data_IF_891313231935
#
_entry.id   IF_891313231935
#
_cell.length_a   1.000
_cell.length_b   1.000
_cell.length_c   1.000
_cell.angle_alpha   90.00
_cell.angle_beta   90.00
_cell.angle_gamma   90.00
#
_symmetry.space_group_name_H-M   'P 1'
#
loop_
_entity.id
_entity.type
_entity.pdbx_description
1 polymer ?
#
# COMPACT_ATOMS: atom_id res chain seq x y z
N UNK A 1 -27.43 -7.05 -4.97
CA UNK A 1 -27.06 -7.62 -4.32
C UNK A 1 -26.23 -9.18 -5.22
N UNK A 2 -25.16 -8.86 -5.42
CA UNK A 2 -24.34 -9.81 -6.27
C UNK A 2 -23.81 -11.26 -5.47
N UNK A 3 -25.01 -12.84 -5.70
CA UNK A 3 -24.91 -13.45 -4.53
C UNK A 3 -23.35 -14.45 -4.95
N UNK A 4 -23.37 -15.24 -3.81
CA UNK A 4 -22.10 -16.72 -3.97
C UNK A 4 -22.14 -16.86 -5.16
N UNK A 5 -20.99 -17.31 -5.99
CA UNK A 5 -20.73 -17.73 -7.11
C UNK A 5 -21.27 -17.45 -8.17
N UNK A 6 -22.02 -15.96 -8.33
CA UNK A 6 -23.08 -15.78 -9.29
C UNK A 6 -22.09 -15.62 -10.64
N UNK A 7 -21.11 -15.44 -10.85
CA UNK A 7 -20.27 -14.96 -11.75
C UNK A 7 -19.30 -16.33 -11.94
N UNK A 8 -18.58 -17.20 -10.92
CA UNK A 8 -17.69 -17.89 -10.36
C UNK A 8 -17.63 -18.87 -11.86
N UNK A 9 -16.07 -18.67 -12.31
CA UNK A 9 -15.49 -19.61 -13.56
C UNK A 9 -15.75 -18.66 -14.78
N UNK A 10 -16.47 -17.49 -14.55
CA UNK A 10 -16.57 -16.53 -16.25
C UNK A 10 -15.55 -16.12 -16.80
N UNK A 11 -14.62 -17.32 -17.53
CA UNK A 11 -13.01 -16.96 -17.49
C UNK A 11 -13.09 -16.20 -18.79
N UNK A 12 -14.71 -15.96 -19.42
CA UNK A 12 -14.21 -15.07 -21.05
C UNK A 12 -14.50 -13.85 -20.22
N UNK A 13 -14.86 -13.23 -19.12
CA UNK A 13 -15.17 -12.03 -18.51
C UNK A 13 -14.14 -11.10 -18.17
N UNK A 14 -14.22 -10.08 -19.51
CA UNK A 14 -12.95 -9.09 -19.48
C UNK A 14 -13.32 -8.24 -18.42
N UNK A 15 -14.72 -7.26 -18.73
CA UNK A 15 -15.18 -6.28 -17.57
C UNK A 15 -16.55 -6.92 -17.54
N UNK A 16 -16.85 -6.02 -16.87
CA UNK A 16 -18.36 -5.69 -16.10
C UNK A 16 -19.00 -4.52 -15.61
N UNK A 17 -20.00 -3.77 -15.73
CA UNK A 17 -20.65 -2.60 -15.20
C UNK A 17 -21.50 -3.13 -14.25
N UNK A 18 -21.31 -2.66 -13.19
CA UNK A 18 -22.20 -2.96 -12.02
C UNK A 18 -23.49 -1.82 -11.61
N UNK A 19 -24.77 -2.11 -11.78
CA UNK A 19 -25.75 -0.94 -11.10
C UNK A 19 -25.26 -0.53 -9.73
N UNK A 20 -25.76 1.28 -9.90
CA UNK A 20 -25.46 1.80 -8.36
C UNK A 20 -26.39 0.99 -6.96
N UNK A 21 -27.22 0.63 -7.91
CA UNK A 21 -28.42 -0.54 -6.35
C UNK A 21 -27.92 -1.52 -5.97
N UNK A 22 -26.58 -2.06 -6.51
CA UNK A 22 -25.62 -3.05 -5.72
C UNK A 22 -24.81 -2.49 -4.25
N UNK A 23 -25.26 -3.15 -3.18
CA UNK A 23 -24.28 -2.86 -2.08
C UNK A 23 -23.75 -4.02 -1.22
N UNK A 24 -23.88 -5.26 -2.13
CA UNK A 24 -23.18 -6.14 -1.88
C UNK A 24 -22.26 -7.66 -2.92
N UNK A 25 -21.56 -7.58 -2.71
CA UNK A 25 -20.65 -8.67 -3.72
C UNK A 25 -20.43 -9.69 -2.89
N UNK A 26 -20.83 -11.03 -2.67
CA UNK A 26 -20.88 -12.00 -1.76
C UNK A 26 -19.29 -12.52 -2.45
N UNK A 27 -19.17 -14.02 -1.27
CA UNK A 27 -17.65 -15.33 -1.74
C UNK A 27 -17.68 -15.29 -3.23
N UNK A 28 -17.34 -15.62 -4.00
CA UNK A 28 -16.60 -16.10 -5.07
C UNK A 28 -17.69 -15.49 -6.09
N UNK A 29 -18.28 -14.29 -5.78
CA UNK A 29 -18.96 -13.60 -6.66
C UNK A 29 -18.76 -13.66 -7.97
N UNK A 30 -17.77 -13.37 -8.37
CA UNK A 30 -16.27 -13.42 -9.87
C UNK A 30 -15.16 -14.16 -9.46
N UNK A 31 -15.53 -15.16 -8.81
CA UNK A 31 -14.42 -16.25 -8.25
C UNK A 31 -13.48 -16.57 -10.20
N UNK A 32 -12.80 -17.29 -9.86
CA UNK A 32 -11.74 -17.13 -11.25
C UNK A 32 -12.41 -16.81 -12.19
N UNK A 33 -12.80 -15.82 -12.42
CA UNK A 33 -12.59 -14.59 -13.50
C UNK A 33 -11.13 -14.55 -13.94
N UNK A 34 -10.70 -15.27 -14.76
CA UNK A 34 -9.50 -14.95 -14.75
C UNK A 34 -9.01 -14.29 -16.11
N UNK A 35 -9.95 -13.80 -16.83
CA UNK A 35 -9.71 -12.50 -18.05
C UNK A 35 -10.02 -11.30 -17.78
N UNK A 36 -10.69 -11.06 -16.00
CA UNK A 36 -11.27 -10.10 -15.71
C UNK A 36 -10.34 -8.94 -15.41
N UNK A 37 -9.94 -7.79 -16.28
CA UNK A 37 -9.08 -6.96 -16.17
C UNK A 37 -8.83 -5.68 -15.48
N UNK A 38 -10.55 -5.36 -15.55
CA UNK A 38 -10.91 -4.22 -14.56
C UNK A 38 -12.45 -4.10 -13.82
N UNK A 39 -13.08 -3.25 -13.33
CA UNK A 39 -14.04 -3.57 -12.40
C UNK A 39 -14.29 -2.11 -11.43
N UNK A 40 -15.48 -1.29 -12.12
CA UNK A 40 -15.88 -0.06 -11.35
C UNK A 40 -16.69 -0.36 -10.44
N UNK A 41 -16.45 -0.56 -9.23
CA UNK A 41 -17.33 -0.63 -7.89
C UNK A 41 -18.47 0.57 -7.43
N UNK A 42 -19.82 -0.03 -7.50
CA UNK A 42 -20.80 1.52 -7.12
C UNK A 42 -20.50 1.91 -6.02
N UNK A 43 -20.59 3.31 -5.85
CA UNK A 43 -20.36 4.16 -4.59
C UNK A 43 -20.99 3.90 -3.82
N UNK A 44 -22.06 2.68 -3.96
CA UNK A 44 -23.09 2.34 -2.52
C UNK A 44 -23.03 1.06 -2.00
N UNK A 45 -21.36 0.45 -2.67
CA UNK A 45 -21.32 -0.95 -1.74
C UNK A 45 -20.76 -0.90 -0.48
N UNK A 46 -21.83 -1.71 0.17
CA UNK A 46 -20.95 -1.89 1.71
C UNK A 46 -20.17 -2.89 2.17
N UNK A 47 -20.34 -4.49 1.38
CA UNK A 47 -19.80 -5.34 1.80
C UNK A 47 -18.44 -6.31 0.40
N UNK A 48 -17.59 -6.23 0.22
CA UNK A 48 -16.88 -6.51 -0.54
C UNK A 48 -16.08 -8.18 -0.57
N UNK A 49 -16.29 -8.43 -1.30
CA UNK A 49 -15.47 -10.01 -1.38
C UNK A 49 -15.62 -11.15 -3.17
N UNK A 50 -15.39 -11.72 -2.95
CA UNK A 50 -15.57 -12.69 -4.57
C UNK A 50 -15.24 -12.30 -5.47
N UNK A 51 -13.68 -11.72 -5.69
CA UNK A 51 -12.31 -12.05 -6.75
C UNK A 51 -11.21 -12.53 -6.45
N UNK A 52 -11.67 -13.88 -5.77
CA UNK A 52 -10.49 -14.75 -5.48
C UNK A 52 -10.56 -15.43 -7.05
N UNK A 53 -8.96 -15.69 -7.38
CA UNK A 53 -8.59 -16.02 -8.67
C UNK A 53 -8.33 -14.96 -9.75
N UNK A 54 -8.85 -13.57 -9.80
CA UNK A 54 -9.01 -12.63 -10.96
C UNK A 54 -8.37 -12.63 -11.06
N UNK A 55 -7.05 -13.48 -11.85
CA UNK A 55 -5.68 -13.24 -12.11
C UNK A 55 -4.89 -12.05 -12.85
N UNK A 56 -5.77 -11.57 -13.66
CA UNK A 56 -5.86 -10.55 -14.60
C UNK A 56 -6.35 -9.37 -14.24
N UNK A 57 -6.89 -9.22 -12.90
CA UNK A 57 -6.64 -7.77 -12.26
C UNK A 57 -6.18 -7.14 -11.67
N UNK A 58 -5.62 -5.79 -12.16
CA UNK A 58 -4.26 -5.71 -12.33
C UNK A 58 -4.35 -3.99 -11.41
N UNK A 59 -5.81 -3.75 -11.01
CA UNK A 59 -6.02 -2.64 -10.05
C UNK A 59 -7.89 -2.60 -9.77
N UNK A 60 -7.86 -2.05 -8.57
CA UNK A 60 -9.10 -1.71 -7.83
C UNK A 60 -9.27 -0.54 -7.24
N UNK A 61 -10.62 0.52 -7.33
CA UNK A 61 -10.75 1.26 -6.65
C UNK A 61 -12.00 1.00 -5.65
N UNK A 62 -11.98 1.07 -4.23
CA UNK A 62 -12.60 0.46 -3.40
C UNK A 62 -13.69 1.39 -2.45
N UNK A 63 -14.89 2.39 -2.86
CA UNK A 63 -15.24 2.79 -2.61
C UNK A 63 -15.54 3.18 -1.22
N UNK A 64 -15.92 4.54 -0.67
CA UNK A 64 -15.70 4.87 1.10
C UNK A 64 -16.77 4.26 1.48
N UNK A 65 -18.05 3.99 0.69
CA UNK A 65 -18.89 3.30 1.59
C UNK A 65 -18.93 1.63 1.98
N UNK A 66 -17.35 1.43 1.44
CA UNK A 66 -17.53 -0.16 1.61
C UNK A 66 -16.88 -0.20 3.31
N UNK A 67 -17.65 -0.82 3.96
CA UNK A 67 -17.63 -1.05 5.45
C UNK A 67 -16.83 -2.48 5.94
N UNK A 68 -17.15 -3.61 5.24
CA UNK A 68 -16.97 -5.01 5.29
C UNK A 68 -16.02 -5.57 4.26
N UNK A 69 -14.87 -5.66 4.22
CA UNK A 69 -14.06 -6.74 3.10
C UNK A 69 -13.60 -8.47 3.59
N UNK A 70 -13.85 -9.14 3.17
CA UNK A 70 -14.15 -10.45 3.10
C UNK A 70 -12.78 -10.97 2.85
N UNK A 71 -11.99 -11.91 3.77
CA UNK A 71 -10.44 -12.18 3.52
C UNK A 71 -10.00 -13.03 2.97
N UNK A 72 -10.55 -13.17 1.76
CA UNK A 72 -10.62 -14.01 0.50
C UNK A 72 -10.71 -12.95 -0.61
N UNK A 73 -11.20 -11.40 -0.04
CA UNK A 73 -11.82 -10.69 -1.35
C UNK A 73 -10.93 -10.72 -2.58
N UNK A 74 -9.34 -10.65 -2.54
CA UNK A 74 -8.56 -10.64 -3.41
C UNK A 74 -7.64 -11.89 -3.55
N UNK A 75 -7.81 -13.16 -3.03
CA UNK A 75 -7.09 -14.16 -2.89
C UNK A 75 -6.50 -14.74 -4.17
N UNK A 76 -5.57 -14.35 -4.15
CA UNK A 76 -4.54 -15.10 -6.15
C UNK A 76 -4.89 -14.44 -6.63
N UNK A 77 -5.22 -12.96 -6.37
CA UNK A 77 -5.05 -11.88 -7.72
C UNK A 77 -3.90 -11.69 -8.16
N UNK A 78 -2.90 -12.41 -8.56
CA UNK A 78 -1.37 -12.31 -9.09
C UNK A 78 -1.20 -11.22 -9.81
N UNK A 79 -2.10 -10.80 -10.57
CA UNK A 79 -1.78 -9.31 -11.26
C UNK A 79 -1.87 -7.84 -10.48
N UNK A 80 -3.05 -8.18 -9.41
CA UNK A 80 -3.14 -7.09 -8.61
C UNK A 80 -2.10 -6.56 -8.19
N UNK A 81 -1.70 -5.11 -8.64
CA UNK A 81 -1.01 -3.98 -8.41
C UNK A 81 -1.41 -3.23 -7.96
N UNK A 82 -2.56 -2.67 -7.58
CA UNK A 82 -2.25 -1.31 -6.87
C UNK A 82 -4.01 -1.56 -6.76
N UNK A 83 -4.24 -1.23 -5.39
CA UNK A 83 -6.06 -1.20 -4.86
C UNK A 83 -5.74 0.75 -4.16
N UNK A 84 -6.66 1.12 -4.32
CA UNK A 84 -6.93 3.00 -4.25
C UNK A 84 -8.04 2.40 -2.97
N UNK A 85 -8.03 3.10 -1.94
CA UNK A 85 -9.09 3.07 -0.74
C UNK A 85 -8.94 4.23 0.03
N UNK A 86 -10.26 4.32 0.75
CA UNK A 86 -10.74 4.81 2.21
C UNK A 86 -9.51 4.32 3.79
N UNK A 87 -9.17 5.54 4.43
CA UNK A 87 -8.41 5.15 5.22
C UNK A 87 -8.59 4.25 6.57
N UNK A 88 -9.83 4.60 6.64
CA UNK A 88 -10.74 3.30 7.87
C UNK A 88 -10.47 1.66 7.24
N UNK A 89 -10.72 1.65 6.20
CA UNK A 89 -10.38 0.30 5.24
C UNK A 89 -9.16 -0.19 4.85
N UNK A 90 -8.42 0.49 4.73
CA UNK A 90 -7.09 0.88 4.57
C UNK A 90 -6.29 -0.31 5.78
N UNK A 91 -6.66 0.22 6.82
CA UNK A 91 -6.70 -0.74 8.49
C UNK A 91 -6.52 -2.42 8.03
N UNK A 92 -7.97 -2.67 7.24
CA UNK A 92 -8.18 -3.89 7.67
C UNK A 92 -8.18 -4.43 6.37
N UNK A 93 -7.43 -3.98 5.46
CA UNK A 93 -7.44 -4.67 4.24
C UNK A 93 -5.45 -4.98 4.18
N UNK A 94 -4.96 -4.03 4.52
CA UNK A 94 -3.18 -4.34 5.01
C UNK A 94 -3.35 -5.02 5.79
N UNK A 95 -4.20 -5.58 6.79
CA UNK A 95 -4.34 -6.61 7.96
C UNK A 95 -4.54 -8.04 7.54
N UNK A 96 -5.34 -8.23 6.26
CA UNK A 96 -5.55 -9.44 5.20
C UNK A 96 -4.79 -9.68 4.67
N UNK A 97 -4.45 -9.23 3.78
CA UNK A 97 -3.22 -9.04 2.88
C UNK A 97 -2.29 -10.08 3.36
N UNK A 98 -1.64 -9.69 5.23
CA UNK A 98 -0.63 -10.68 5.30
C UNK A 98 -1.21 -11.62 6.13
N UNK A 99 -2.73 -12.32 5.88
CA UNK A 99 -2.95 -13.26 6.27
C UNK A 99 -2.61 -14.53 4.89
N UNK A 100 -3.04 -15.81 5.41
CA UNK A 100 -2.34 -17.42 4.90
C UNK A 100 -3.01 -17.07 3.15
N UNK A 101 -4.01 -16.11 3.07
CA UNK A 101 -4.79 -16.02 1.71
C UNK A 101 -4.21 -15.15 0.84
N UNK A 102 -2.94 -13.97 1.04
CA UNK A 102 -2.44 -13.04 1.02
C UNK A 102 -2.41 -13.68 -0.91
N UNK A 103 -2.33 -12.41 -1.53
CA UNK A 103 -1.74 -12.63 -3.34
C UNK A 103 -0.34 -13.11 -3.28
N UNK A 104 -0.03 -13.40 -3.90
CA UNK A 104 1.35 -14.09 -4.22
C UNK A 104 2.63 -12.95 -4.09
N UNK A 105 2.35 -11.55 -4.94
CA UNK A 105 2.35 -10.36 -4.48
C UNK A 105 1.68 -9.14 -4.13
N UNK A 106 2.06 -9.18 -2.58
CA UNK A 106 0.94 -7.88 -2.03
C UNK A 106 1.16 -7.02 -3.41
N UNK A 107 -0.37 -6.52 -3.51
CA UNK A 107 -0.41 -5.24 -4.06
C UNK A 107 -0.11 -4.11 -3.29
N UNK A 108 0.24 -2.73 -4.55
CA UNK A 108 0.43 -1.51 -3.57
C UNK A 108 -1.33 -0.71 -2.96
N UNK A 109 -0.95 -0.49 -1.81
CA UNK A 109 -2.01 0.10 -1.18
C UNK A 109 -2.05 1.69 -1.10
N UNK A 110 -2.61 2.50 -1.92
CA UNK A 110 -3.04 3.99 -2.39
C UNK A 110 -4.05 4.19 -0.93
N UNK A 111 -3.73 4.93 0.26
CA UNK A 111 -4.56 5.20 0.77
C UNK A 111 -4.38 6.48 0.96
N UNK A 112 -5.97 7.81 0.32
CA UNK A 112 -5.87 8.95 0.35
C UNK A 112 -5.80 9.13 1.33
N UNK A 113 -5.83 9.38 2.72
CA UNK A 113 -5.63 10.06 4.36
C UNK A 113 -4.82 8.90 5.21
N UNK A 114 -3.48 8.53 5.03
CA UNK A 114 -3.08 8.12 6.24
C UNK A 114 -2.78 8.26 7.62
N UNK A 115 -3.79 9.72 7.87
CA UNK A 115 -3.17 10.47 9.29
C UNK A 115 -4.56 9.86 9.92
N UNK A 116 -5.32 9.01 9.74
CA UNK A 116 -6.12 8.66 10.40
C UNK A 116 -5.93 6.88 10.63
N UNK A 117 -5.33 6.28 10.10
CA UNK A 117 -4.27 4.88 10.34
C UNK A 117 -3.21 4.98 11.75
N UNK A 118 -3.96 4.15 12.68
CA UNK A 118 -3.13 3.65 13.56
C UNK A 118 -1.55 3.55 13.26
N UNK A 119 -0.28 3.89 14.04
CA UNK A 119 0.68 3.89 13.62
C UNK A 119 1.64 2.81 13.13
N UNK A 120 0.89 1.11 13.80
CA UNK A 120 1.36 -0.12 12.93
C UNK A 120 0.84 0.39 11.13
N UNK A 121 -0.09 0.62 10.75
CA UNK A 121 -0.42 0.33 9.73
C UNK A 121 0.09 1.74 8.67
N UNK A 122 0.16 2.55 9.17
CA UNK A 122 0.85 4.08 8.78
C UNK A 122 1.91 3.47 7.90
N UNK A 123 3.11 2.49 8.65
CA UNK A 123 4.25 2.24 7.83
C UNK A 123 3.77 0.89 6.84
N UNK A 124 3.21 0.65 6.74
CA UNK A 124 2.46 -0.32 5.72
C UNK A 124 2.33 0.63 4.08
N UNK A 125 1.35 1.78 4.77
CA UNK A 125 1.04 2.88 3.48
C UNK A 125 2.01 3.84 3.12
N UNK A 126 2.95 4.12 3.96
CA UNK A 126 4.48 4.73 3.61
C UNK A 126 5.65 3.39 2.56
N UNK A 127 5.31 2.39 2.79
CA UNK A 127 6.11 0.83 1.74
C UNK A 127 5.19 1.73 0.47
N UNK A 128 4.03 1.55 0.57
CA UNK A 128 2.71 0.95 -0.56
C UNK A 128 3.13 2.52 -1.59
N UNK A 129 3.14 3.42 -0.88
CA UNK A 129 3.69 4.87 -1.61
C UNK A 129 4.81 5.03 -2.26
N UNK A 130 5.78 4.56 -1.91
CA UNK A 130 7.35 4.88 -1.88
C UNK A 130 7.25 3.71 -3.07
N UNK A 131 6.57 2.66 -3.44
CA UNK A 131 7.03 1.43 -4.17
C UNK A 131 5.92 1.63 -5.93
N UNK A 132 4.48 2.90 -5.17
CA UNK A 132 4.02 3.54 -6.57
C UNK A 132 4.54 4.55 -7.04
N UNK A 133 6.14 4.81 -6.63
CA UNK A 133 6.64 6.22 -7.02
C UNK A 133 5.62 7.10 -7.63
N UNK A 134 4.27 7.44 -6.43
CA UNK A 134 3.14 8.68 -6.83
C UNK A 134 4.49 9.83 -6.96
N UNK A 135 3.23 11.03 -7.55
CA UNK A 135 4.15 12.26 -7.37
C UNK A 135 3.88 12.96 -5.70
N UNK A 136 5.07 13.50 -4.99
CA UNK A 136 5.23 13.58 -4.37
C UNK A 136 4.79 15.32 -4.16
N UNK A 137 4.13 15.55 -5.07
CA UNK A 137 3.85 17.38 -5.04
C UNK A 137 2.41 17.56 -4.62
N UNK A 138 1.66 16.71 -4.84
CA UNK A 138 -0.36 16.76 -4.26
C UNK A 138 0.06 16.75 -3.05
N UNK A 139 -1.75 17.00 -2.24
CA UNK A 139 -1.63 16.87 -0.50
C UNK A 139 -1.44 15.78 -0.32
N UNK A 140 -1.74 14.27 -0.69
CA UNK A 140 -1.93 13.35 -0.02
C UNK A 140 -0.37 12.69 0.06
N UNK A 141 0.60 13.03 -1.22
CA UNK A 141 2.32 12.79 -1.07
C UNK A 141 2.93 13.83 -0.13
N UNK A 142 2.53 14.79 0.19
CA UNK A 142 2.85 15.90 1.36
C UNK A 142 2.67 15.48 2.48
N UNK A 143 1.51 14.74 2.62
CA UNK A 143 0.96 14.15 4.11
C UNK A 143 2.08 12.67 4.15
N UNK A 144 2.34 11.99 3.10
CA UNK A 144 3.21 10.77 3.07
C UNK A 144 4.39 11.11 3.38
N UNK A 145 4.86 12.19 3.10
CA UNK A 145 6.24 12.60 3.28
C UNK A 145 6.67 13.21 4.30
N UNK A 146 5.85 14.25 5.15
CA UNK A 146 5.75 14.47 6.36
C UNK A 146 5.97 13.62 7.36
N UNK A 147 4.94 12.33 7.00
CA UNK A 147 5.10 11.32 8.18
C UNK A 147 6.05 10.29 7.92
N UNK A 148 7.09 10.21 6.98
CA UNK A 148 7.88 9.38 6.65
C UNK A 148 9.33 9.97 7.88
N UNK A 149 9.02 11.63 7.07
CA UNK A 149 10.25 12.60 7.52
C UNK A 149 9.72 12.32 9.28
N UNK A 150 8.91 12.51 10.27
CA UNK A 150 8.82 12.69 11.03
C UNK A 150 8.82 11.10 12.11
N UNK A 151 9.00 9.96 10.72
CA UNK A 151 9.49 8.62 11.93
C UNK A 151 10.43 7.65 11.17
N UNK A 152 11.16 8.47 10.45
CA UNK A 152 12.67 7.63 9.79
C UNK A 152 13.24 6.54 10.35
N UNK A 153 13.61 6.89 11.77
CA UNK A 153 14.35 6.03 12.63
C UNK A 153 13.42 4.66 12.60
N UNK A 154 11.51 4.98 13.08
CA UNK A 154 11.18 3.73 13.26
C UNK A 154 10.82 2.95 11.61
N UNK A 155 11.25 3.62 10.82
CA UNK A 155 10.70 3.07 9.06
C UNK A 155 12.39 2.47 8.72
N UNK A 156 13.32 2.74 9.32
CA UNK A 156 14.83 2.04 9.01
C UNK A 156 14.38 0.74 8.87
N UNK A 157 14.00 -0.26 9.43
CA UNK A 157 14.27 -1.88 9.12
C UNK A 157 13.14 -1.93 8.03
N UNK A 158 11.98 -1.24 7.85
CA UNK A 158 11.26 -0.92 6.89
C UNK A 158 11.94 -0.79 5.26
N UNK A 159 12.93 -0.07 5.61
CA UNK A 159 13.97 0.93 4.06
C UNK A 159 15.07 -0.31 3.67
N UNK A 160 15.42 -1.00 5.30
CA UNK A 160 16.31 -2.10 4.53
C UNK A 160 15.48 -3.28 3.60
N UNK A 161 13.92 -3.52 3.92
CA UNK A 161 13.24 -4.70 3.37
C UNK A 161 12.71 -3.87 1.90
N UNK A 162 12.49 -2.46 1.65
CA UNK A 162 11.81 -1.79 0.88
C UNK A 162 12.76 -1.29 -0.17
N UNK A 163 13.82 -1.34 -1.12
CA UNK A 163 14.63 -0.58 -1.21
C UNK A 163 14.03 0.52 -2.25
N UNK A 164 12.83 0.98 -2.45
CA UNK A 164 12.20 1.84 -2.83
C UNK A 164 11.73 3.02 -1.85
N UNK A 165 11.62 2.03 -0.54
CA UNK A 165 11.27 3.02 0.73
C UNK A 165 12.33 4.29 1.12
N UNK A 166 13.49 3.45 1.09
CA UNK A 166 15.00 3.69 1.61
C UNK A 166 15.54 5.11 0.17
N UNK A 167 15.06 4.81 -1.16
CA UNK A 167 15.61 5.65 -1.91
C UNK A 167 14.71 6.88 -1.81
N UNK A 168 13.41 6.72 -1.79
CA UNK A 168 12.50 7.97 -1.50
C UNK A 168 13.10 8.87 -0.53
N UNK A 169 13.86 7.75 1.02
CA UNK A 169 14.04 9.10 1.54
C UNK A 169 15.17 9.83 1.98
N UNK A 170 16.00 9.18 0.81
CA UNK A 170 17.02 10.18 0.18
C UNK A 170 16.89 11.18 -0.48
N UNK A 171 16.30 10.61 -1.63
CA UNK A 171 15.69 11.41 -2.64
C UNK A 171 14.87 12.82 -2.44
N UNK A 172 14.10 12.41 -1.35
CA UNK A 172 13.41 13.61 -0.73
C UNK A 172 13.90 14.24 0.56
N UNK A 173 14.95 13.81 0.47
CA UNK A 173 15.90 14.40 2.48
C UNK A 173 14.92 14.10 3.59
N UNK A 174 14.56 12.84 3.68
CA UNK A 174 13.24 12.98 5.00
C UNK A 174 14.31 11.98 5.82
N UNK A 175 15.71 11.86 5.73
CA UNK A 175 16.68 11.64 7.13
C UNK A 175 16.88 12.85 7.49
N UNK A 176 16.59 12.82 8.93
CA UNK A 176 17.67 14.69 9.90
C UNK A 176 18.68 14.57 9.94
N UNK A 177 19.59 15.31 9.96
CA UNK A 177 20.92 14.84 10.77
C UNK A 177 20.96 14.58 12.22
N UNK A 178 19.80 14.84 12.82
CA UNK A 178 19.83 13.98 14.28
C UNK A 178 18.77 12.60 14.26
N UNK A 179 18.61 12.85 13.56
CA UNK A 179 18.12 10.26 13.17
C UNK A 179 18.97 9.78 12.58
N UNK A 180 20.12 10.58 11.94
CA UNK A 180 21.01 9.99 10.96
C UNK A 180 21.73 8.73 11.47
N UNK A 181 22.30 9.64 12.96
CA UNK A 181 23.23 7.94 13.61
C UNK A 181 22.10 6.69 13.55
N UNK A 182 20.93 6.75 14.39
CA UNK A 182 20.02 6.01 14.41
C UNK A 182 19.64 5.78 13.08
N UNK A 183 19.51 5.75 12.41
CA UNK A 183 19.01 5.01 11.02
C UNK A 183 20.29 4.52 10.75
N UNK A 184 21.82 4.99 10.51
CA UNK A 184 22.60 4.33 10.17
C UNK A 184 22.79 2.97 10.97
N UNK A 185 22.66 2.95 11.81
CA UNK A 185 22.93 2.02 12.81
C UNK A 185 21.37 0.87 12.43
N UNK A 186 20.83 0.97 12.11
CA UNK A 186 20.17 -0.24 11.31
C UNK A 186 20.33 -0.27 10.34
N UNK A 187 20.61 0.30 9.26
CA UNK A 187 21.19 -0.01 7.83
C UNK A 187 22.20 -0.71 7.95
N UNK A 188 23.54 -0.34 8.86
CA UNK A 188 24.81 -0.61 8.88
C UNK A 188 24.55 -2.40 9.50
N UNK A 189 23.66 -2.79 10.44
CA UNK A 189 23.33 -3.81 11.01
C UNK A 189 22.94 -4.97 9.54
N UNK A 190 22.30 -4.22 8.81
CA UNK A 190 21.79 -5.38 7.85
C UNK A 190 22.79 -5.60 7.18
N UNK A 191 24.04 -5.40 7.15
CA UNK A 191 25.38 -6.16 6.14
C UNK A 191 24.96 -5.99 4.90
N UNK A 192 24.12 -4.87 4.07
CA UNK A 192 23.77 -4.17 2.58
C UNK A 192 24.78 -3.37 2.46
N UNK A 193 25.98 -3.82 1.53
CA UNK A 193 26.97 -2.75 1.40
C UNK A 193 26.14 -1.64 0.42
N UNK A 194 25.18 -1.79 -0.27
CA UNK A 194 24.95 -0.45 -0.98
C UNK A 194 24.21 0.31 -0.17
N UNK A 195 23.24 -0.10 0.51
CA UNK A 195 22.40 0.74 1.15
C UNK A 195 23.10 1.48 2.21
N UNK A 196 24.55 1.10 2.35
CA UNK A 196 25.43 1.67 3.69
C UNK A 196 26.16 2.66 3.03
N UNK A 197 26.68 2.25 1.35
CA UNK A 197 28.06 3.44 0.39
C UNK A 197 26.30 4.30 -0.05
N UNK A 198 25.23 4.31 0.12
CA UNK A 198 24.49 5.27 -0.62
C UNK A 198 23.65 6.32 0.58
N UNK A 199 23.83 5.64 2.19
CA UNK A 199 23.54 6.71 3.10
C UNK A 199 24.77 7.28 3.46
N UNK A 200 25.98 6.95 3.08
CA UNK A 200 27.31 7.88 3.63
C UNK A 200 26.89 8.66 2.94
N UNK A 201 26.96 8.57 1.35
CA UNK A 201 26.94 9.49 0.56
C UNK A 201 25.81 10.38 0.80
N UNK A 202 24.82 10.24 1.17
CA UNK A 202 23.44 11.16 1.47
C UNK A 202 24.04 12.43 2.92
N UNK A 203 24.89 11.45 3.76
CA UNK A 203 25.29 11.81 4.86
C UNK A 203 25.92 13.40 4.70
N UNK A 204 27.31 13.37 3.77
CA UNK A 204 27.86 14.37 3.28
C UNK A 204 27.68 15.43 2.12
N UNK A 205 26.48 14.71 2.19
CA UNK A 205 25.34 15.94 1.60
C UNK A 205 24.33 17.10 2.61
N UNK A 206 24.33 16.47 3.79
CA UNK A 206 23.55 17.03 4.98
C UNK A 206 24.14 18.20 5.57
N UNK A 207 23.53 19.59 5.80
CA UNK A 207 24.45 20.73 6.36
C UNK A 207 24.88 20.41 7.57
N UNK A 208 26.06 20.85 7.91
CA UNK A 208 26.35 20.36 9.43
C UNK A 208 25.51 20.70 10.24
N UNK A 209 25.95 20.34 11.74
CA UNK A 209 24.96 20.17 12.73
C UNK A 209 25.01 21.52 13.47
N UNK A 210 24.32 22.77 13.38
CA UNK A 210 24.14 23.97 13.84
C UNK A 210 24.54 23.56 15.23
N UNK A 211 26.05 24.12 15.74
CA UNK A 211 26.54 24.39 17.57
C UNK A 211 25.27 24.68 18.03
N UNK A 212 24.72 24.14 19.05
CA UNK A 212 23.92 25.26 19.84
C UNK A 212 25.21 26.04 20.66
N UNK A 213 24.78 27.01 20.33
CA UNK A 213 25.31 28.69 21.28
C UNK A 213 24.91 27.96 22.18
N UNK A 214 25.95 27.73 23.58
CA UNK A 214 25.78 27.79 24.92
C UNK A 214 25.38 29.31 25.35
#
# INVERSE_FOLDING_TARGET
>A
MIDTCAFDGCKSLESIVLPNSIRKIANEAFGYCRRLTSIVLPEGLTELNGFEWCSSLTEISIPESVSVIGESAFGSCSALKHITMHTAQGQFLISMLRGPNKPSVPPIIHIEDSTTLTAKYRVYAAIGFALDHRDCTDENGKKYLKYIKANAVRLASAAVEYRELFDLMLREQLIAAKDLEAFSAVIQASGQADLIAALQAYAEQLPAPKKKKQ
#
